data_IF_660262396172
#
_entry.id   IF_660262396172
#
_cell.length_a   1.000
_cell.length_b   1.000
_cell.length_c   1.000
_cell.angle_alpha   90.00
_cell.angle_beta   90.00
_cell.angle_gamma   90.00
#
_symmetry.space_group_name_H-M   'P 1'
#
loop_
_entity.id
_entity.type
_entity.pdbx_description
1 polymer ?
#
# COMPACT_ATOMS: atom_id res chain seq x y z
N UNK A 1 -8.64 4.86 0.96
CA UNK A 1 -8.32 6.24 1.70
C UNK A 1 -8.34 6.70 -0.24
N UNK A 2 -8.48 7.96 0.05
CA UNK A 2 -8.12 8.57 -1.78
C UNK A 2 -6.86 8.49 -2.42
N UNK A 3 -6.72 8.18 -3.46
CA UNK A 3 -5.59 7.37 -4.34
C UNK A 3 -4.60 8.85 -4.13
N UNK A 4 -4.63 10.10 -4.33
CA UNK A 4 -5.03 11.51 -4.36
C UNK A 4 -3.56 11.71 -2.96
N UNK A 5 -4.98 11.24 -1.56
CA UNK A 5 -3.76 11.18 -0.64
C UNK A 5 -2.89 10.59 -0.38
N UNK A 6 -3.16 9.37 -0.95
CA UNK A 6 -1.67 8.19 -0.61
C UNK A 6 -0.34 8.73 -1.52
N UNK A 7 -1.01 9.25 -2.91
CA UNK A 7 0.00 10.08 -3.63
C UNK A 7 0.36 11.25 -3.46
N UNK A 8 0.08 12.18 -2.54
CA UNK A 8 0.75 13.37 -1.86
C UNK A 8 1.11 12.69 -1.06
N UNK A 9 1.29 11.47 0.23
CA UNK A 9 1.82 10.91 1.37
C UNK A 9 3.20 10.63 0.51
N UNK A 10 3.83 9.91 -0.52
CA UNK A 10 4.47 9.21 -1.36
C UNK A 10 5.52 10.87 -1.70
N UNK A 11 4.50 11.66 -2.49
CA UNK A 11 5.34 12.66 -2.86
C UNK A 11 6.10 13.04 -1.98
N UNK A 12 5.39 13.43 -0.76
CA UNK A 12 5.99 13.95 0.17
C UNK A 12 7.15 12.94 1.10
N UNK A 13 7.00 12.62 1.32
CA UNK A 13 7.71 11.10 1.57
C UNK A 13 9.60 11.28 0.85
N UNK A 14 9.10 11.30 -0.80
CA UNK A 14 10.62 11.43 -1.43
C UNK A 14 10.87 12.65 -0.88
N UNK A 15 10.32 13.51 -1.21
CA UNK A 15 10.76 15.09 -0.95
C UNK A 15 11.58 14.73 0.02
N UNK A 16 11.82 14.21 1.29
CA UNK A 16 12.57 14.09 2.86
C UNK A 16 13.30 13.18 2.64
N UNK A 17 13.33 12.02 1.99
CA UNK A 17 14.41 11.02 1.70
C UNK A 17 15.10 12.16 0.78
N UNK A 18 14.82 12.45 -0.03
CA UNK A 18 16.04 13.77 -0.95
C UNK A 18 16.60 14.51 -0.31
N UNK A 19 15.82 15.14 1.10
CA UNK A 19 16.92 16.39 2.04
C UNK A 19 17.02 15.59 2.91
N UNK A 20 16.77 14.36 3.32
CA UNK A 20 18.19 13.50 3.97
C UNK A 20 18.61 12.97 3.73
N UNK A 21 18.79 12.44 2.58
CA UNK A 21 20.65 12.40 1.52
C UNK A 21 21.16 13.67 1.82
N UNK A 22 20.70 14.71 1.08
CA UNK A 22 21.06 16.21 1.44
C UNK A 22 21.88 16.26 2.49
N UNK A 23 21.44 15.85 3.94
CA UNK A 23 21.92 16.16 5.31
C UNK A 23 22.85 15.40 5.18
N UNK A 24 23.05 14.17 4.92
CA UNK A 24 23.90 12.97 5.22
C UNK A 24 25.02 13.26 4.64
N UNK A 25 24.79 14.17 3.40
CA UNK A 25 26.18 14.28 2.59
C UNK A 25 26.74 16.02 2.94
N UNK A 26 25.98 16.53 3.44
CA UNK A 26 26.01 17.71 4.45
C UNK A 26 26.33 19.09 3.62
N UNK A 27 25.40 18.61 2.42
CA UNK A 27 25.36 19.53 1.34
C UNK A 27 24.62 20.64 1.14
N UNK A 28 24.09 22.00 0.59
CA UNK A 28 22.97 22.70 0.94
C UNK A 28 21.76 21.78 0.29
N UNK A 29 20.84 22.12 1.38
CA UNK A 29 19.36 21.73 0.95
C UNK A 29 18.69 21.92 -0.95
N UNK A 30 19.17 23.15 -0.74
CA UNK A 30 19.15 23.84 -2.48
C UNK A 30 20.21 23.41 -3.67
N UNK A 31 21.18 22.69 -3.30
CA UNK A 31 22.34 22.18 -4.58
C UNK A 31 21.46 20.98 -5.13
N UNK A 32 21.10 21.19 -6.50
CA UNK A 32 20.25 20.11 -7.10
C UNK A 32 19.00 19.89 -6.62
N UNK A 33 17.89 21.27 -7.32
CA UNK A 33 16.53 21.02 -7.07
C UNK A 33 15.73 20.15 -7.37
N UNK A 34 16.32 19.69 -8.95
CA UNK A 34 15.90 19.22 -9.86
C UNK A 34 15.67 17.62 -9.51
N UNK A 35 16.76 17.11 -8.79
CA UNK A 35 16.59 15.77 -7.87
C UNK A 35 15.65 15.57 -7.26
N UNK A 36 15.19 16.83 -6.48
CA UNK A 36 13.47 16.46 -5.74
C UNK A 36 12.26 16.32 -6.62
N UNK A 37 12.12 16.55 -7.63
CA UNK A 37 11.00 16.12 -9.05
C UNK A 37 11.47 14.83 -9.28
N UNK A 38 12.56 14.31 -9.55
CA UNK A 38 13.26 13.10 -10.07
C UNK A 38 12.72 11.69 -8.75
N UNK A 39 12.65 12.37 -7.39
CA UNK A 39 12.62 11.61 -6.50
C UNK A 39 11.34 11.85 -5.79
N UNK A 40 10.80 12.34 -6.24
CA UNK A 40 9.05 12.50 -5.86
C UNK A 40 8.34 11.81 -7.02
N UNK A 41 8.82 11.65 -8.17
CA UNK A 41 8.11 11.02 -9.35
C UNK A 41 8.21 9.62 -8.71
N UNK A 42 9.63 9.27 -8.52
CA UNK A 42 9.86 8.19 -8.51
C UNK A 42 9.17 7.30 -7.07
N UNK A 43 8.85 7.95 -6.21
CA UNK A 43 8.37 7.80 -5.20
C UNK A 43 6.93 7.29 -5.11
N UNK A 44 6.06 8.21 -6.13
CA UNK A 44 4.89 8.56 -6.38
C UNK A 44 4.67 7.33 -7.57
N UNK A 45 5.22 6.77 -8.18
CA UNK A 45 5.29 5.74 -9.05
C UNK A 45 5.25 4.46 -8.30
N UNK A 46 6.16 4.58 -7.22
CA UNK A 46 6.45 3.41 -5.98
C UNK A 46 5.32 3.24 -5.76
N UNK A 47 4.46 4.40 -5.00
CA UNK A 47 3.43 4.71 -4.16
C UNK A 47 2.31 4.29 -4.99
N UNK A 48 2.27 4.56 -5.94
CA UNK A 48 1.13 3.97 -6.98
C UNK A 48 0.89 2.34 -7.15
N UNK A 49 2.37 1.71 -7.70
CA UNK A 49 2.63 0.09 -7.64
C UNK A 49 1.87 -0.15 -6.28
N UNK A 50 2.66 0.10 -5.06
CA UNK A 50 2.09 -0.55 -3.85
C UNK A 50 0.35 -0.27 -3.32
N UNK A 51 0.21 1.13 -3.86
CA UNK A 51 -1.73 0.51 -3.84
C UNK A 51 -2.05 -0.17 -4.61
N UNK A 52 -1.47 -0.32 -5.68
CA UNK A 52 -2.00 -1.59 -6.74
C UNK A 52 -1.86 -3.02 -5.79
N UNK A 53 -0.50 -3.37 -5.35
CA UNK A 53 -0.83 -4.34 -4.66
C UNK A 53 -1.30 -4.75 -3.33
N UNK A 54 -1.54 -4.11 -2.70
CA UNK A 54 -2.01 -3.30 -1.66
C UNK A 54 -3.24 -4.24 -1.68
N UNK A 55 -4.68 -3.34 -2.69
CA UNK A 55 -5.31 -3.70 -3.56
C UNK A 55 -5.70 -5.59 -4.02
N UNK A 56 -4.89 -5.77 -4.07
CA UNK A 56 -4.48 -7.11 -4.92
C UNK A 56 -4.54 -8.01 -3.25
N UNK A 57 -3.80 -7.47 -2.62
CA UNK A 57 -3.90 -8.39 -1.44
C UNK A 57 -5.53 -8.52 -0.27
N UNK A 58 -6.09 -7.34 -0.54
CA UNK A 58 -7.37 -7.35 0.02
C UNK A 58 -8.31 -8.45 -0.65
N UNK A 59 -8.00 -8.00 -2.09
CA UNK A 59 -9.10 -8.80 -2.65
C UNK A 59 -9.02 -10.21 -2.24
N UNK A 60 -7.63 -10.68 -2.17
CA UNK A 60 -6.74 -11.94 -1.90
C UNK A 60 -7.94 -12.74 -0.42
N UNK A 61 -7.89 -12.22 0.30
CA UNK A 61 -8.36 -12.17 1.87
C UNK A 61 -9.35 -12.07 1.68
N UNK A 62 -10.17 -11.03 1.09
CA UNK A 62 -12.09 -11.08 1.08
C UNK A 62 -12.33 -12.22 0.75
N UNK A 63 -11.76 -13.08 -0.66
CA UNK A 63 -12.18 -14.10 -1.23
C UNK A 63 -11.56 -15.32 -0.59
N UNK A 64 -10.26 -15.72 0.51
CA UNK A 64 -10.35 -16.30 1.49
C UNK A 64 -10.90 -16.41 2.96
N UNK A 65 -11.40 -15.23 3.24
CA UNK A 65 -13.10 -15.25 4.02
C UNK A 65 -14.21 -15.56 3.89
N UNK A 66 -14.55 -15.47 2.25
CA UNK A 66 -15.84 -15.63 1.97
C UNK A 66 -15.87 -17.50 2.38
N UNK A 67 -14.69 -18.38 1.44
CA UNK A 67 -14.87 -19.27 1.66
C UNK A 67 -14.25 -20.18 2.87
N UNK A 68 -14.48 -19.29 3.63
CA UNK A 68 -13.81 -19.92 4.96
C UNK A 68 -15.98 -19.27 5.73
N UNK A 69 -16.30 -18.84 4.94
CA UNK A 69 -17.66 -18.56 6.03
C UNK A 69 -18.94 -19.54 5.83
N UNK A 70 -18.04 -20.15 4.21
CA UNK A 70 -18.76 -20.70 3.23
C UNK A 70 -18.79 -22.48 3.74
N UNK A 71 -17.34 -22.67 4.31
CA UNK A 71 -17.23 -23.67 4.94
C UNK A 71 -17.59 -23.50 6.10
N UNK A 72 -17.65 -22.79 7.06
CA UNK A 72 -18.21 -23.14 8.15
C UNK A 72 -19.90 -22.71 8.09
N UNK A 73 -20.46 -22.33 7.16
CA UNK A 73 -22.15 -22.71 6.86
C UNK A 73 -22.60 -24.16 6.40
N UNK A 74 -21.29 -24.48 5.56
CA UNK A 74 -21.50 -25.80 5.36
C UNK A 74 -21.56 -27.13 6.53
N UNK A 75 -20.38 -26.58 7.50
CA UNK A 75 -20.48 -27.69 8.94
C UNK A 75 -21.61 -27.79 9.67
N UNK A 76 -21.96 -26.35 10.01
CA UNK A 76 -23.64 -26.11 10.37
C UNK A 76 -24.96 -26.72 9.81
N UNK A 77 -24.92 -26.50 9.19
CA UNK A 77 -25.89 -27.30 7.94
C UNK A 77 -25.72 -29.34 8.03
N UNK A 78 -24.29 -29.30 8.23
CA UNK A 78 -24.36 -30.95 8.11
C UNK A 78 -24.64 -31.59 9.82
N UNK A 79 -23.62 -30.52 10.66
CA UNK A 79 -24.17 -31.08 11.66
C UNK A 79 -25.51 -30.67 12.30
N UNK A 80 -26.75 -29.97 11.88
CA UNK A 80 -27.82 -30.19 12.09
C UNK A 80 -28.30 -31.41 11.32
N UNK A 81 -28.20 -31.75 10.50
CA UNK A 81 -28.55 -32.95 9.84
C UNK A 81 -28.39 -34.36 10.35
N UNK A 82 -27.13 -34.28 10.97
CA UNK A 82 -26.57 -35.39 11.69
C UNK A 82 -27.08 -35.38 13.00
N UNK A 83 -28.07 -34.15 13.56
CA UNK A 83 -28.69 -34.26 14.94
C UNK A 83 -29.99 -34.87 14.73
N UNK A 84 -30.22 -34.93 13.59
CA UNK A 84 -32.39 -35.45 13.00
C UNK A 84 -32.28 -36.60 12.51
#
# INVERSE_FOLDING_TARGET
MSLLTSLAGWASFGIIVRAYQQGIRKLPLQTYPMGYIYSGGFWVAFGYAFNMWDQNNDRLLAKRLENLQEARARRAAANVDASS
#
